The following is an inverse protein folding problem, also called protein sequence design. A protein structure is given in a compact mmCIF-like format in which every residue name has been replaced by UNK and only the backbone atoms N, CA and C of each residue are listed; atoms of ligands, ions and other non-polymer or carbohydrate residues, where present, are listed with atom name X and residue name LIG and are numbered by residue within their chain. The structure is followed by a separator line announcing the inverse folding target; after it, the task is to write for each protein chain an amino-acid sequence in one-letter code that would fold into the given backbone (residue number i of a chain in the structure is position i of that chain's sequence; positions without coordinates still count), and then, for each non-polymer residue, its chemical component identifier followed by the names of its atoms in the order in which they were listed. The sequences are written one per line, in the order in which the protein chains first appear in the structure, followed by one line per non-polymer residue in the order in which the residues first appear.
data_IF_381568127092
#
_entry.id   IF_381568127092
#
_cell.length_a   1.000
_cell.length_b   1.000
_cell.length_c   1.000
_cell.angle_alpha   90.00
_cell.angle_beta   90.00
_cell.angle_gamma   90.00
#
_symmetry.space_group_name_H-M   'P 1'
#
loop_
_entity.id
_entity.type
_entity.pdbx_description
1 polymer ?
#
# COMPACT_ATOMS: atom_id res chain seq x y z
N UNK A 1 -22.70 17.77 39.77
CA UNK A 1 -21.74 17.57 39.83
C UNK A 1 -20.70 16.70 39.25
N UNK A 2 -21.51 15.26 39.90
CA UNK A 2 -21.21 13.93 39.56
C UNK A 2 -20.73 13.84 37.88
N UNK A 3 -22.01 14.13 37.10
CA UNK A 3 -22.02 13.74 35.36
C UNK A 3 -20.72 14.98 35.03
N UNK A 4 -20.79 15.86 35.10
CA UNK A 4 -19.45 16.81 34.79
C UNK A 4 -18.19 15.77 34.88
N UNK A 5 -18.15 15.49 36.18
CA UNK A 5 -16.70 14.58 36.64
C UNK A 5 -16.47 13.24 35.92
N UNK A 6 -17.60 12.38 35.26
CA UNK A 6 -17.40 11.62 34.71
C UNK A 6 -17.18 11.83 33.29
N UNK A 7 -17.47 12.75 32.53
CA UNK A 7 -17.41 13.16 31.12
C UNK A 7 -15.93 13.68 31.20
N UNK A 8 -15.65 14.47 32.38
CA UNK A 8 -13.80 14.59 32.34
C UNK A 8 -13.09 13.61 32.57
N UNK A 9 -13.84 12.72 32.85
CA UNK A 9 -12.97 11.10 32.92
C UNK A 9 -12.81 10.48 31.57
N UNK A 10 -14.42 10.69 30.58
CA UNK A 10 -14.16 10.23 29.62
C UNK A 10 -13.14 10.57 28.43
N UNK A 11 -13.81 11.82 28.45
CA UNK A 11 -12.46 12.70 27.15
C UNK A 11 -11.25 12.74 27.54
N UNK A 12 -10.62 12.31 28.78
CA UNK A 12 -9.23 12.46 29.31
C UNK A 12 -8.48 11.18 28.95
N UNK A 13 -9.43 10.04 29.22
CA UNK A 13 -9.19 8.54 28.99
C UNK A 13 -9.41 8.62 27.68
N UNK A 14 -9.92 9.12 26.67
CA UNK A 14 -10.08 9.29 25.08
C UNK A 14 -9.25 10.02 24.66
N UNK A 15 -8.51 11.17 25.42
CA UNK A 15 -7.25 11.51 24.55
C UNK A 15 -6.01 10.83 24.85
N UNK A 16 -5.88 10.32 26.01
CA UNK A 16 -5.08 9.78 26.43
C UNK A 16 -4.25 8.27 25.65
N UNK A 17 -5.72 7.56 25.24
CA UNK A 17 -5.68 6.28 24.31
C UNK A 17 -5.85 6.84 22.86
N UNK A 18 -5.85 8.09 22.25
CA UNK A 18 -5.58 8.70 20.87
C UNK A 18 -4.11 9.06 20.89
N UNK A 19 -3.75 9.34 22.21
CA UNK A 19 -2.04 10.05 22.26
C UNK A 19 -1.32 8.66 21.92
N UNK A 20 -1.54 7.86 22.90
CA UNK A 20 -0.78 6.33 23.31
C UNK A 20 -0.57 5.83 21.82
N UNK A 21 -1.56 6.01 20.80
CA UNK A 21 -1.53 4.90 19.51
C UNK A 21 -0.79 5.98 18.44
N UNK A 22 -0.93 7.20 18.80
CA UNK A 22 -0.31 8.17 18.00
C UNK A 22 1.36 7.93 18.06
N UNK A 23 1.23 7.99 19.24
CA UNK A 23 3.17 7.69 20.02
C UNK A 23 3.71 6.28 19.24
N UNK A 24 2.68 6.06 19.17
CA UNK A 24 3.34 3.96 18.72
C UNK A 24 3.64 3.70 17.54
N UNK A 25 2.61 5.02 16.71
CA UNK A 25 3.03 4.46 15.39
C UNK A 25 4.10 5.08 14.92
N UNK A 26 4.51 6.85 15.65
CA UNK A 26 5.71 7.60 15.55
C UNK A 26 7.09 6.59 15.82
N UNK A 27 6.78 6.26 17.13
CA UNK A 27 8.09 5.51 17.55
C UNK A 27 8.50 4.10 16.67
N UNK A 28 7.47 3.24 16.35
CA UNK A 28 7.76 2.43 15.19
C UNK A 28 8.29 2.62 13.81
N UNK A 29 8.91 4.25 13.43
CA UNK A 29 9.52 4.41 12.19
C UNK A 29 10.88 3.71 12.02
N UNK A 30 10.90 2.83 11.60
CA UNK A 30 12.51 2.20 11.08
C UNK A 30 12.92 2.47 9.60
N UNK A 31 14.53 2.51 9.68
CA UNK A 31 14.63 2.79 8.33
C UNK A 31 14.37 2.46 7.03
N UNK A 32 13.80 0.88 7.69
CA UNK A 32 12.86 -0.05 6.28
C UNK A 32 11.69 0.49 6.03
N UNK A 33 11.24 1.84 6.71
CA UNK A 33 9.89 2.71 6.24
C UNK A 33 10.43 3.63 5.36
N UNK A 34 11.92 4.34 5.91
CA UNK A 34 12.20 5.26 4.34
C UNK A 34 12.60 4.74 3.43
N UNK A 35 12.90 3.11 3.38
CA UNK A 35 13.11 2.81 2.08
C UNK A 35 11.94 2.15 1.65
N UNK A 36 11.00 2.15 1.79
CA UNK A 36 9.51 1.62 1.55
C UNK A 36 9.13 3.13 0.81
N UNK A 37 9.21 4.31 1.34
CA UNK A 37 8.11 5.28 0.69
C UNK A 37 9.37 5.38 -0.74
N UNK A 38 10.43 5.69 -0.60
CA UNK A 38 11.34 5.96 -1.72
C UNK A 38 11.15 5.21 -2.64
N UNK A 39 10.79 3.78 -2.66
CA UNK A 39 10.60 3.07 -3.63
C UNK A 39 9.62 2.84 -4.01
N UNK A 40 8.44 2.95 -3.62
CA UNK A 40 7.08 3.19 -3.77
C UNK A 40 6.85 4.06 -5.07
N UNK A 41 7.70 5.87 -4.38
CA UNK A 41 7.62 6.89 -5.16
C UNK A 41 8.35 6.41 -6.54
N UNK A 42 9.27 5.47 -6.48
CA UNK A 42 9.97 5.04 -8.01
C UNK A 42 9.09 4.18 -8.98
N UNK A 43 8.89 3.25 -8.16
CA UNK A 43 7.29 2.46 -8.79
C UNK A 43 6.16 3.07 -9.25
N UNK A 44 5.42 4.23 -8.78
CA UNK A 44 4.55 5.12 -9.26
C UNK A 44 5.02 6.16 -10.64
N UNK A 45 6.15 6.28 -10.02
CA UNK A 45 6.67 7.67 -11.00
C UNK A 45 7.19 6.30 -12.28
N UNK A 46 7.67 4.98 -12.19
CA UNK A 46 7.49 4.09 -13.68
C UNK A 46 6.50 3.32 -13.75
N UNK A 47 5.35 3.50 -13.17
CA UNK A 47 4.19 3.20 -13.50
C UNK A 47 3.03 3.87 -14.59
N UNK A 48 3.39 5.90 -14.25
CA UNK A 48 2.83 6.75 -15.26
C UNK A 48 4.18 6.80 -16.68
N UNK A 49 5.19 6.73 -16.28
CA UNK A 49 6.12 6.74 -17.31
C UNK A 49 5.87 5.40 -18.50
N UNK A 50 5.02 3.83 -17.84
CA UNK A 50 4.65 3.05 -17.96
C UNK A 50 3.19 2.71 -19.20
N UNK A 51 2.46 3.94 -18.86
CA UNK A 51 1.03 3.76 -19.01
C UNK A 51 0.92 4.88 -19.93
N UNK A 52 1.79 5.58 -20.16
CA UNK A 52 2.08 6.18 -21.97
C UNK A 52 2.71 6.35 -22.97
N UNK A 53 2.90 4.94 -23.08
CA UNK A 53 3.06 4.02 -24.01
C UNK A 53 1.79 3.25 -24.35
N UNK A 54 1.78 2.24 -25.56
CA UNK A 54 0.57 1.71 -25.68
C UNK A 54 1.19 0.61 -26.92
N UNK A 55 2.49 0.12 -26.43
CA UNK A 55 3.09 -0.95 -27.90
C UNK A 55 2.93 -2.30 -26.68
N UNK A 56 2.85 -3.78 -26.89
CA UNK A 56 3.11 -5.06 -26.30
C UNK A 56 4.45 -5.20 -25.64
N UNK A 57 5.30 -4.39 -26.31
CA UNK A 57 7.03 -4.58 -25.34
C UNK A 57 6.82 -4.00 -24.19
N UNK A 58 6.18 -2.72 -23.86
CA UNK A 58 5.68 -2.21 -22.28
C UNK A 58 5.10 -3.21 -21.24
N UNK A 59 4.33 -4.06 -21.94
CA UNK A 59 3.58 -4.97 -21.10
C UNK A 59 4.71 -5.79 -20.02
N UNK A 60 5.47 -6.25 -21.43
CA UNK A 60 6.49 -7.25 -20.87
C UNK A 60 7.60 -6.33 -19.63
N UNK A 61 7.63 -5.23 -20.20
CA UNK A 61 8.57 -4.11 -19.20
C UNK A 61 7.86 -4.05 -17.66
N UNK A 62 6.37 -4.02 -17.74
CA UNK A 62 5.87 -3.67 -16.75
C UNK A 62 5.63 -5.39 -16.18
N UNK A 63 5.48 -6.22 -16.54
CA UNK A 63 5.52 -7.46 -15.81
C UNK A 63 7.21 -7.68 -14.95
N UNK A 64 8.10 -7.63 -15.75
CA UNK A 64 9.67 -7.69 -15.10
C UNK A 64 9.58 -6.39 -14.51
N UNK A 65 8.99 -5.46 -14.13
CA UNK A 65 9.03 -4.45 -13.24
C UNK A 65 8.27 -4.71 -12.01
N UNK A 66 7.19 -5.31 -12.32
CA UNK A 66 6.65 -6.17 -10.83
C UNK A 66 7.15 -7.16 -9.99
N UNK A 67 7.89 -7.98 -11.26
CA UNK A 67 8.89 -9.16 -10.69
C UNK A 67 9.69 -8.25 -9.89
N UNK A 68 10.57 -7.65 -10.06
CA UNK A 68 11.41 -6.76 -9.78
C UNK A 68 11.41 -6.19 -8.19
N UNK A 69 10.05 -5.24 -8.33
CA UNK A 69 9.42 -4.83 -6.73
C UNK A 69 9.42 -5.89 -6.20
N UNK A 70 8.30 -7.09 -6.20
CA UNK A 70 8.31 -8.32 -5.39
C UNK A 70 9.19 -8.60 -4.95
N UNK A 71 10.46 -8.95 -5.59
CA UNK A 71 11.36 -9.44 -4.93
C UNK A 71 12.83 -8.63 -3.85
N UNK A 72 12.08 -7.11 -4.57
CA UNK A 72 13.24 -6.27 -3.30
C UNK A 72 12.36 -6.41 -2.25
N UNK A 73 10.74 -6.01 -2.13
CA UNK A 73 9.86 -5.78 -1.26
C UNK A 73 10.29 -7.16 -0.71
N UNK A 74 10.11 -8.50 -0.99
CA UNK A 74 10.28 -9.37 -0.02
C UNK A 74 12.31 -9.58 0.98
N UNK A 75 13.27 -9.19 0.44
CA UNK A 75 14.16 -9.58 0.24
C UNK A 75 14.43 -8.51 1.77
N UNK A 76 13.89 -6.83 1.36
CA UNK A 76 13.93 -5.75 2.29
C UNK A 76 12.67 -5.86 3.44
N UNK A 77 12.25 -7.22 3.30
CA UNK A 77 11.21 -6.94 4.31
C UNK A 77 10.52 -5.53 4.05
N UNK A 78 10.11 -5.13 3.41
CA UNK A 78 9.74 -3.74 2.99
C UNK A 78 7.35 -4.03 3.23
N UNK A 79 7.49 -3.74 4.70
CA UNK A 79 5.69 -3.56 4.83
C UNK A 79 4.94 -3.41 3.94
N UNK A 80 4.93 -2.12 3.82
CA UNK A 80 3.64 -1.38 3.10
C UNK A 80 3.76 -1.46 1.41
N UNK A 81 4.80 -2.15 1.07
CA UNK A 81 5.24 -2.48 -0.19
C UNK A 81 4.67 -3.75 -1.03
N UNK A 82 4.84 -4.71 0.37
CA UNK A 82 3.96 -6.16 0.76
C UNK A 82 2.32 -5.92 0.33
N UNK A 83 2.27 -5.48 1.62
CA UNK A 83 1.05 -5.01 1.33
C UNK A 83 -0.14 -4.57 -0.27
N UNK A 84 0.77 -3.83 -0.72
CA UNK A 84 0.28 -3.26 -1.74
C UNK A 84 0.12 -4.36 -3.04
N UNK A 85 1.29 -4.65 -3.00
CA UNK A 85 1.38 -5.92 -4.29
C UNK A 85 0.26 -7.29 -4.18
N UNK A 86 0.34 -7.40 -2.09
CA UNK A 86 -0.56 -8.24 -1.85
C UNK A 86 -2.14 -8.41 -2.60
N UNK A 87 -2.61 -6.61 -2.48
CA UNK A 87 -3.61 -6.61 -2.82
C UNK A 87 -3.48 -6.55 -4.26
N UNK A 88 -2.90 -6.10 -5.01
CA UNK A 88 -3.00 -5.90 -6.45
C UNK A 88 -2.84 -7.45 -7.16
N UNK A 89 -2.70 -8.25 -6.57
CA UNK A 89 -1.93 -9.86 -6.64
C UNK A 89 -3.59 -10.91 -6.69
N UNK A 90 -4.41 -10.34 -5.92
CA UNK A 90 -5.61 -10.62 -5.00
C UNK A 90 -6.53 -10.14 -5.97
N UNK A 91 -6.89 -8.87 -6.74
CA UNK A 91 -7.44 -7.99 -7.01
C UNK A 91 -7.76 -8.08 -9.00
N UNK A 92 -6.00 -8.81 -9.25
CA UNK A 92 -5.23 -9.08 -10.38
C UNK A 92 -6.44 -10.26 -11.09
N UNK A 93 -6.58 -11.51 -10.48
CA UNK A 93 -7.35 -12.47 -10.95
C UNK A 93 -8.48 -11.95 -11.39
N UNK A 94 -9.59 -11.10 -10.47
CA UNK A 94 -10.66 -10.57 -10.64
C UNK A 94 -11.05 -9.47 -11.81
N UNK A 95 -10.15 -8.62 -11.78
CA UNK A 95 -9.69 -7.24 -13.45
C UNK A 95 -9.67 -8.57 -14.25
N UNK A 96 -8.38 -9.50 -14.40
CA UNK A 96 -8.21 -10.26 -15.53
C UNK A 96 -9.51 -10.80 -15.91
N UNK A 97 -10.12 -11.33 -15.35
CA UNK A 97 -11.66 -11.98 -15.52
C UNK A 97 -12.22 -11.16 -16.13
N UNK A 98 -12.71 -9.88 -15.41
CA UNK A 98 -13.27 -8.60 -16.36
C UNK A 98 -12.86 -7.90 -17.53
N UNK A 99 -11.63 -8.48 -17.46
CA UNK A 99 -10.98 -7.38 -18.90
C UNK A 99 -11.18 -8.38 -20.05
N UNK A 100 -11.26 -9.77 -19.79
CA UNK A 100 -11.60 -10.77 -21.27
C UNK A 100 -13.01 -11.50 -21.08
N UNK A 101 -14.37 -10.75 -20.06
CA UNK A 101 -15.34 -10.77 -20.06
C UNK A 101 -15.81 -9.99 -21.63
N UNK A 102 -15.72 -9.64 -21.67
CA UNK A 102 -16.01 -8.75 -23.28
C UNK A 102 -16.02 -9.57 -24.30
N UNK A 103 -14.78 -10.41 -24.16
CA UNK A 103 -14.65 -11.12 -25.34
C UNK A 103 -15.44 -12.33 -25.19
N UNK A 104 -15.54 -12.83 -24.07
CA UNK A 104 -16.02 -14.24 -24.13
C UNK A 104 -17.70 -14.40 -24.48
N UNK A 105 -18.32 -12.88 -24.71
CA UNK A 105 -19.54 -12.80 -24.73
C UNK A 105 -19.79 -12.63 -26.73
N UNK A 106 -18.71 -12.51 -26.90
CA UNK A 106 -18.99 -12.58 -28.83
C UNK A 106 -18.63 -14.28 -29.27
#
# INVERSE_FOLDING_TARGET
MELLAEFWAQCTGFLSNLWSQFVSLVSSFTISSMLDVLLISFIIFSFIKLVRETRAEQLVKGIFLLLGVWLVANVLQLRMMQSILNYFFNFSVIALLIVFQPEVRR
#
